data_IF_913303315343
#
_entry.id   IF_913303315343
#
_cell.length_a   1.000
_cell.length_b   1.000
_cell.length_c   1.000
_cell.angle_alpha   90.00
_cell.angle_beta   90.00
_cell.angle_gamma   90.00
#
_symmetry.space_group_name_H-M   'P 1'
#
loop_
_entity.id
_entity.type
_entity.pdbx_description
1 polymer ?
#
# COMPACT_ATOMS: atom_id res chain seq x y z
N UNK A 1 -2.28 -31.92 15.83
CA UNK A 1 -2.65 -31.07 15.95
C UNK A 1 -3.13 -30.48 17.21
N UNK A 2 -2.75 -29.74 18.13
CA UNK A 2 -3.27 -29.68 19.45
C UNK A 2 -4.06 -27.97 19.21
N UNK A 3 -5.02 -27.69 20.37
CA UNK A 3 -5.26 -26.22 20.66
C UNK A 3 -4.45 -24.99 20.41
N UNK A 4 -3.68 -25.42 21.71
CA UNK A 4 -2.26 -24.52 21.99
C UNK A 4 -1.57 -24.08 20.62
N UNK A 5 -1.40 -25.35 19.71
CA UNK A 5 -0.38 -24.77 18.95
C UNK A 5 -1.22 -24.55 17.54
N UNK A 6 -2.66 -24.58 17.42
CA UNK A 6 -3.68 -23.37 16.32
C UNK A 6 -3.95 -22.51 16.78
N UNK A 7 -4.12 -21.99 18.25
CA UNK A 7 -3.92 -20.47 18.95
C UNK A 7 -2.60 -19.70 18.13
N UNK A 8 -1.58 -20.76 18.71
CA UNK A 8 -0.26 -20.11 18.41
C UNK A 8 0.11 -20.00 16.64
N UNK A 9 -0.06 -20.53 15.81
CA UNK A 9 -0.31 -20.24 14.30
C UNK A 9 -1.68 -19.26 14.23
N UNK A 10 -2.75 -18.73 14.72
CA UNK A 10 -3.61 -18.51 14.32
C UNK A 10 -2.91 -16.54 14.86
N UNK A 11 -2.49 -16.83 16.14
CA UNK A 11 -1.72 -15.59 16.45
C UNK A 11 -0.48 -14.94 15.52
N UNK A 12 0.27 -15.60 15.41
CA UNK A 12 0.97 -15.54 14.56
C UNK A 12 0.34 -14.62 12.70
N UNK A 13 0.05 -15.50 12.54
CA UNK A 13 -1.40 -14.68 11.38
C UNK A 13 -1.68 -13.84 11.18
N UNK A 14 -2.45 -13.32 12.10
CA UNK A 14 -3.45 -11.98 12.78
C UNK A 14 -1.63 -10.68 12.60
N UNK A 15 -0.90 -11.41 13.63
CA UNK A 15 0.06 -10.25 13.51
C UNK A 15 1.00 -9.64 12.54
N UNK A 16 1.04 -11.20 11.39
CA UNK A 16 1.43 -10.84 9.61
C UNK A 16 0.38 -10.40 9.48
N UNK A 17 -0.87 -10.42 8.96
CA UNK A 17 -1.76 -9.64 8.32
C UNK A 17 -1.63 -8.03 8.75
N UNK A 18 -1.39 -7.51 9.99
CA UNK A 18 -1.32 -6.43 10.72
C UNK A 18 -0.26 -5.90 10.03
N UNK A 19 1.11 -6.54 10.30
CA UNK A 19 2.42 -6.17 9.58
C UNK A 19 2.01 -6.09 8.23
N UNK A 20 1.95 -6.36 7.60
CA UNK A 20 1.19 -6.57 5.95
C UNK A 20 0.52 -5.63 5.63
N UNK A 21 -0.53 -4.82 6.41
CA UNK A 21 -1.39 -3.95 6.31
C UNK A 21 -0.45 -2.61 6.53
N UNK A 22 -0.25 -2.58 7.77
CA UNK A 22 1.34 -1.36 7.54
C UNK A 22 2.04 -0.87 6.16
N UNK A 23 2.77 -2.40 5.92
CA UNK A 23 3.69 -2.17 4.84
C UNK A 23 3.00 -2.03 3.35
N UNK A 24 1.59 -2.21 3.23
CA UNK A 24 1.15 -2.17 2.04
C UNK A 24 0.74 -0.50 2.12
N UNK A 25 0.04 0.10 3.18
CA UNK A 25 0.09 1.43 3.35
C UNK A 25 1.78 2.83 2.71
N UNK A 26 2.19 2.28 3.84
CA UNK A 26 3.68 2.80 3.11
C UNK A 26 4.55 2.41 1.75
N UNK A 27 4.36 1.51 1.38
CA UNK A 27 4.10 1.32 -0.25
C UNK A 27 3.26 1.88 -1.06
N UNK A 28 2.12 2.13 -0.56
CA UNK A 28 1.47 2.68 -1.41
C UNK A 28 1.77 4.25 -0.89
N UNK A 29 2.33 4.96 0.08
CA UNK A 29 2.64 6.32 -0.09
C UNK A 29 3.61 6.89 -0.50
N UNK A 30 5.43 5.38 -0.78
CA UNK A 30 6.07 5.40 -1.32
C UNK A 30 6.09 5.36 -2.84
N UNK A 31 4.84 4.73 -3.72
CA UNK A 31 4.25 5.26 -4.90
C UNK A 31 3.85 6.40 -5.22
N UNK A 32 3.36 7.38 -4.34
CA UNK A 32 2.80 8.28 -4.51
C UNK A 32 3.90 9.25 -4.93
N UNK A 33 4.57 9.15 -3.62
CA UNK A 33 5.75 10.56 -3.89
C UNK A 33 6.82 10.11 -5.12
N UNK A 34 6.70 8.65 -5.44
CA UNK A 34 7.62 8.54 -6.72
C UNK A 34 7.14 8.82 -7.78
N UNK A 35 5.89 9.08 -8.24
CA UNK A 35 4.98 9.98 -8.88
C UNK A 35 5.44 11.39 -9.09
N UNK A 36 5.35 11.65 -7.71
CA UNK A 36 5.09 13.26 -7.31
C UNK A 36 7.10 13.75 -7.70
N UNK A 37 7.59 12.85 -7.91
CA UNK A 37 9.04 13.14 -7.87
C UNK A 37 9.03 13.01 -9.36
N UNK A 38 8.40 12.82 -10.52
CA UNK A 38 8.20 12.51 -11.78
C UNK A 38 9.03 11.39 -12.59
N UNK A 39 9.26 10.16 -11.36
CA UNK A 39 9.20 8.99 -11.69
C UNK A 39 8.40 7.84 -12.74
N UNK A 40 8.45 7.72 -13.88
CA UNK A 40 7.99 6.73 -14.77
C UNK A 40 7.22 5.80 -14.23
N UNK A 41 5.76 5.86 -14.34
CA UNK A 41 5.22 4.33 -14.03
C UNK A 41 4.93 3.35 -14.39
N UNK A 42 6.08 3.17 -15.34
CA UNK A 42 6.77 2.00 -16.03
C UNK A 42 7.68 1.58 -15.05
N UNK A 43 8.51 2.26 -14.38
CA UNK A 43 9.99 2.15 -13.46
C UNK A 43 8.92 1.86 -12.38
N UNK A 44 7.93 2.26 -11.99
CA UNK A 44 7.44 2.11 -10.64
C UNK A 44 6.91 0.73 -10.71
N UNK A 45 6.20 0.50 -12.04
CA UNK A 45 5.74 -1.43 -11.90
C UNK A 45 6.66 -2.07 -11.87
N UNK A 46 7.81 -1.88 -12.59
CA UNK A 46 8.92 -2.62 -12.82
C UNK A 46 9.54 -3.14 -10.75
N UNK A 47 9.31 -1.97 -10.63
CA UNK A 47 10.47 -2.06 -8.82
C UNK A 47 8.89 -2.38 -8.28
N UNK A 48 7.79 -2.16 -8.46
CA UNK A 48 6.90 -2.71 -7.07
C UNK A 48 6.09 -4.10 -7.28
N UNK A 49 6.40 -4.72 -8.58
CA UNK A 49 5.38 -5.62 -9.01
C UNK A 49 4.26 -5.47 -9.48
N UNK A 50 3.61 -4.25 -9.45
CA UNK A 50 2.24 -4.25 -9.56
C UNK A 50 1.78 -3.64 -11.07
N UNK A 51 0.86 -3.92 -10.80
CA UNK A 51 0.28 -3.81 -12.64
C UNK A 51 0.28 -1.79 -12.63
N UNK A 52 0.36 -2.02 -14.16
CA UNK A 52 0.06 -0.03 -14.26
C UNK A 52 -1.66 0.12 -13.92
N UNK A 53 -2.47 -0.76 -13.83
CA UNK A 53 -3.76 -0.20 -13.16
C UNK A 53 -3.65 -0.07 -11.42
N UNK A 54 -3.02 -0.76 -10.97
CA UNK A 54 -3.14 -0.69 -9.98
C UNK A 54 -1.72 0.35 -9.30
N UNK A 55 -1.14 0.60 -9.82
CA UNK A 55 -0.20 2.02 -9.51
C UNK A 55 -1.01 3.14 -9.93
N UNK A 56 -1.67 2.87 -10.64
CA UNK A 56 -2.74 4.60 -11.13
C UNK A 56 -3.75 4.72 -10.62
N UNK A 57 -4.52 3.63 -9.57
CA UNK A 57 -5.05 3.69 -8.75
C UNK A 57 -4.87 4.50 -7.49
N UNK A 58 -3.62 3.61 -7.29
CA UNK A 58 -3.23 4.69 -5.88
C UNK A 58 -2.42 5.56 -6.00
N UNK A 59 -1.96 6.12 -7.15
CA UNK A 59 -1.78 7.32 -7.50
C UNK A 59 -2.94 8.34 -7.51
N UNK A 60 -3.80 8.09 -8.16
CA UNK A 60 -5.16 8.86 -8.24
C UNK A 60 -5.52 9.06 -6.63
N UNK A 61 -5.74 7.87 -6.02
CA UNK A 61 -6.41 8.30 -4.55
C UNK A 61 -5.68 8.94 -3.55
N UNK A 62 -4.49 9.04 -3.91
CA UNK A 62 -3.69 10.25 -2.75
C UNK A 62 -4.30 11.48 -3.42
N UNK A 63 -4.56 11.81 -4.87
CA UNK A 63 -4.88 13.25 -5.08
C UNK A 63 -6.36 13.83 -4.53
N UNK A 64 -7.82 12.83 -4.65
CA UNK A 64 -8.77 13.17 -4.26
C UNK A 64 -8.89 13.29 -2.89
N UNK A 65 -7.52 12.72 -1.62
CA UNK A 65 -7.49 13.24 -0.53
C UNK A 65 -6.75 14.37 -0.26
N UNK A 66 -6.59 15.29 -1.52
CA UNK A 66 -5.99 16.72 -1.62
C UNK A 66 -6.77 18.36 -2.14
N UNK A 67 -8.09 17.27 -2.51
CA UNK A 67 -8.95 19.07 -3.34
C UNK A 67 -9.55 19.70 -1.93
N UNK A 68 -10.03 21.04 -2.76
CA UNK A 68 -9.95 22.33 -2.09
C UNK A 68 -10.90 22.78 -0.54
N UNK A 69 -9.87 22.00 0.18
CA UNK A 69 -10.49 22.87 1.65
C UNK A 69 -10.90 24.01 1.84
N UNK A 70 -9.72 24.97 1.42
CA UNK A 70 -9.35 26.29 1.75
C UNK A 70 -10.23 26.89 -0.14
N UNK A 71 -11.08 27.53 0.29
CA UNK A 71 -11.56 28.62 -0.51
C UNK A 71 -13.29 28.70 0.12
N UNK A 72 -13.46 29.28 1.14
CA UNK A 72 -14.61 29.71 1.33
C UNK A 72 -14.36 30.99 2.82
#
# INVERSE_FOLDING_TARGET
>A
MDKRSLQHIAGRFREAEQRAEILRQELAEAIRQADTDGLAQKDICEVTGYTRQQVRRIVNAGTERKGPAEAV
#
